data_IF_920889742198
#
_entry.id   IF_920889742198
#
_cell.length_a   1.000
_cell.length_b   1.000
_cell.length_c   1.000
_cell.angle_alpha   90.00
_cell.angle_beta   90.00
_cell.angle_gamma   90.00
#
_symmetry.space_group_name_H-M   'P 1'
#
loop_
_entity.id
_entity.type
_entity.pdbx_description
1 polymer ?
#
# COMPACT_ATOMS: atom_id res chain seq x y z
N UNK A 1 3.42 -30.86 2.54
CA UNK A 1 3.30 -28.88 2.15
C UNK A 1 4.66 -28.74 1.69
N UNK A 2 4.42 -28.39 0.99
CA UNK A 2 5.85 -28.28 -0.19
C UNK A 2 6.23 -27.10 0.04
N UNK A 3 7.33 -26.54 0.75
CA UNK A 3 8.47 -25.69 0.85
C UNK A 3 8.58 -24.77 -0.42
N UNK A 4 8.13 -24.34 -1.02
CA UNK A 4 8.74 -23.61 -2.33
C UNK A 4 9.73 -22.35 -1.90
N UNK A 5 10.55 -22.58 -0.57
CA UNK A 5 11.66 -21.60 -0.69
C UNK A 5 13.01 -22.22 -1.67
N UNK A 6 13.31 -21.57 -2.40
CA UNK A 6 13.84 -22.17 -3.41
C UNK A 6 14.21 -21.82 -4.93
N UNK A 7 14.13 -20.61 -5.05
CA UNK A 7 15.30 -19.71 -6.02
C UNK A 7 14.88 -18.02 -5.94
N UNK A 8 15.67 -17.37 -5.56
CA UNK A 8 15.33 -15.78 -5.92
C UNK A 8 15.73 -15.73 -7.59
N UNK A 9 14.46 -15.41 -8.20
CA UNK A 9 14.57 -15.10 -9.52
C UNK A 9 15.45 -13.88 -9.77
N UNK A 10 16.82 -15.00 -10.37
CA UNK A 10 18.18 -14.21 -10.78
C UNK A 10 17.64 -12.94 -11.62
N UNK A 11 18.08 -11.91 -11.42
CA UNK A 11 17.95 -10.58 -12.13
C UNK A 11 17.96 -10.82 -13.69
N UNK A 12 18.92 -11.68 -14.73
CA UNK A 12 18.97 -11.70 -15.88
C UNK A 12 17.58 -12.69 -16.37
N UNK A 13 17.28 -13.69 -15.43
CA UNK A 13 16.13 -14.45 -16.17
C UNK A 13 14.72 -13.60 -15.16
N UNK A 14 14.78 -12.54 -14.77
CA UNK A 14 13.27 -11.90 -14.25
C UNK A 14 12.42 -11.64 -15.49
N UNK A 15 12.83 -11.44 -16.78
CA UNK A 15 12.24 -10.94 -17.45
C UNK A 15 11.50 -12.41 -17.91
N UNK A 16 12.25 -13.89 -18.40
CA UNK A 16 11.87 -14.43 -18.56
C UNK A 16 10.19 -15.21 -17.87
N UNK A 17 10.76 -14.98 -16.81
CA UNK A 17 10.09 -15.08 -15.32
C UNK A 17 8.67 -14.98 -15.82
N UNK A 18 8.50 -13.44 -15.72
CA UNK A 18 7.58 -13.01 -15.63
C UNK A 18 6.40 -13.06 -17.16
N UNK A 19 7.13 -13.21 -18.30
CA UNK A 19 6.25 -13.94 -19.64
C UNK A 19 5.74 -15.51 -19.28
N UNK A 20 6.60 -16.29 -18.62
CA UNK A 20 6.47 -17.78 -17.56
C UNK A 20 4.94 -17.76 -16.97
N UNK A 21 5.10 -16.43 -15.94
CA UNK A 21 3.79 -16.36 -15.36
C UNK A 21 2.86 -15.23 -16.02
N UNK A 22 3.15 -14.83 -16.80
CA UNK A 22 2.08 -14.13 -17.76
C UNK A 22 1.06 -15.38 -19.03
N UNK A 23 2.12 -16.44 -18.89
CA UNK A 23 1.22 -17.24 -20.02
C UNK A 23 0.87 -18.36 -19.15
N UNK A 24 1.21 -18.53 -17.63
CA UNK A 24 0.80 -19.58 -16.85
C UNK A 24 -0.57 -19.67 -16.06
N UNK A 25 -1.11 -18.60 -15.83
CA UNK A 25 -1.61 -18.20 -14.45
C UNK A 25 -2.56 -17.36 -15.03
N UNK A 26 -3.36 -17.44 -14.29
CA UNK A 26 -4.57 -16.37 -14.32
C UNK A 26 -4.45 -14.84 -13.57
N UNK A 27 -4.86 -13.76 -14.95
CA UNK A 27 -4.49 -11.94 -15.09
C UNK A 27 -4.73 -11.63 -13.17
N UNK A 28 -5.43 -12.05 -12.22
CA UNK A 28 -5.36 -11.61 -11.21
C UNK A 28 -4.41 -12.14 -10.24
N UNK A 29 -3.52 -13.53 -11.00
CA UNK A 29 -2.88 -14.03 -9.84
C UNK A 29 -1.50 -13.51 -10.27
N UNK A 30 -1.31 -13.01 -11.63
CA UNK A 30 -0.06 -12.71 -12.36
C UNK A 30 0.34 -11.73 -11.84
N UNK A 31 -0.32 -10.23 -11.31
CA UNK A 31 -0.17 -9.40 -10.60
C UNK A 31 0.53 -9.24 -9.19
N UNK A 32 -0.21 -10.28 -8.27
CA UNK A 32 0.33 -11.01 -6.80
C UNK A 32 1.71 -11.62 -6.56
N UNK A 33 1.87 -12.17 -7.98
CA UNK A 33 3.41 -13.20 -8.30
C UNK A 33 4.06 -12.16 -8.65
N UNK A 34 3.93 -11.37 -9.17
CA UNK A 34 5.01 -10.78 -9.20
C UNK A 34 5.48 -9.28 -8.50
N UNK A 35 4.06 -9.08 -7.78
CA UNK A 35 4.12 -8.26 -6.78
C UNK A 35 4.94 -8.68 -5.69
N UNK A 36 5.49 -10.02 -5.03
CA UNK A 36 5.91 -11.20 -4.28
C UNK A 36 7.56 -10.78 -4.75
N UNK A 37 7.78 -10.59 -5.58
CA UNK A 37 9.14 -10.62 -5.96
C UNK A 37 9.45 -9.41 -5.95
N UNK A 38 8.64 -7.85 -6.40
CA UNK A 38 8.86 -6.89 -6.23
C UNK A 38 8.92 -6.50 -4.78
N UNK A 39 8.44 -7.11 -3.88
CA UNK A 39 8.31 -6.87 -2.64
C UNK A 39 9.68 -7.41 -1.87
N UNK A 40 10.32 -7.94 -2.35
CA UNK A 40 11.74 -8.34 -1.95
C UNK A 40 13.11 -7.60 -2.51
N UNK A 41 12.58 -6.74 -3.57
CA UNK A 41 13.39 -5.80 -3.78
C UNK A 41 13.54 -4.69 -2.88
N UNK A 42 12.61 -4.41 -2.29
CA UNK A 42 12.06 -3.06 -1.42
C UNK A 42 12.98 -3.40 0.07
N UNK A 43 14.49 -2.82 -0.76
CA UNK A 43 15.36 -3.13 0.95
C UNK A 43 15.31 -1.69 1.86
N UNK A 44 16.08 -1.59 2.72
CA UNK A 44 15.90 -0.68 3.66
C UNK A 44 15.91 1.01 3.03
N UNK A 45 17.00 0.79 1.83
CA UNK A 45 17.43 1.73 1.75
C UNK A 45 16.87 2.59 0.53
N UNK A 46 15.15 1.99 0.27
CA UNK A 46 14.27 2.62 -0.33
C UNK A 46 13.60 1.83 -1.65
N UNK A 47 13.46 2.40 -2.61
CA UNK A 47 12.45 1.45 -3.54
C UNK A 47 12.90 1.54 -4.98
N UNK A 48 14.45 1.98 -5.10
CA UNK A 48 15.07 1.86 -6.46
C UNK A 48 15.11 0.03 -7.28
N UNK A 49 15.26 -0.79 -5.99
CA UNK A 49 15.20 -2.07 -6.32
C UNK A 49 14.31 -2.37 -7.10
N UNK A 50 12.41 -1.94 -6.60
CA UNK A 50 11.70 -2.23 -7.40
C UNK A 50 11.36 -1.68 -8.47
N UNK A 51 11.92 -0.77 -8.78
CA UNK A 51 11.38 0.32 -9.60
C UNK A 51 11.81 0.13 -11.11
N UNK A 52 13.18 -0.47 -10.74
CA UNK A 52 14.30 -1.68 -11.86
C UNK A 52 13.59 -2.69 -11.95
N UNK A 53 13.04 -3.40 -11.16
CA UNK A 53 12.58 -4.77 -11.21
C UNK A 53 11.41 -4.53 -11.80
N UNK A 54 10.42 -3.81 -11.72
CA UNK A 54 9.04 -3.36 -12.68
C UNK A 54 9.36 -2.99 -13.61
N UNK A 55 10.49 -2.31 -14.50
CA UNK A 55 11.06 -1.80 -15.60
C UNK A 55 11.14 -2.51 -16.56
N UNK A 56 12.61 -3.84 -15.82
CA UNK A 56 12.92 -4.98 -16.01
C UNK A 56 11.84 -5.65 -16.56
N UNK A 57 11.22 -6.35 -16.01
CA UNK A 57 9.85 -7.10 -16.28
C UNK A 57 8.73 -6.62 -16.84
N UNK A 58 9.17 -5.27 -17.85
CA UNK A 58 7.97 -4.34 -18.65
C UNK A 58 6.60 -4.68 -17.92
N UNK A 59 6.50 -4.13 -16.31
CA UNK A 59 5.29 -4.44 -16.21
C UNK A 59 4.02 -3.71 -16.45
N UNK A 60 2.82 -4.25 -17.14
CA UNK A 60 2.11 -3.48 -17.42
C UNK A 60 1.31 -2.50 -16.40
N UNK A 61 0.46 -1.71 -16.14
CA UNK A 61 0.02 -0.66 -15.65
C UNK A 61 -0.61 -1.21 -14.07
N UNK A 62 -1.64 -2.51 -14.98
CA UNK A 62 -2.23 -3.20 -13.97
C UNK A 62 -1.11 -3.91 -12.76
N UNK A 63 -0.51 -4.57 -13.31
CA UNK A 63 0.60 -5.13 -12.85
C UNK A 63 1.63 -4.21 -11.46
N UNK A 64 1.81 -2.93 -12.04
CA UNK A 64 2.59 -2.07 -10.86
C UNK A 64 1.90 -1.57 -10.14
N UNK A 65 0.11 -1.60 -10.22
CA UNK A 65 -0.71 -0.89 -9.28
C UNK A 65 -0.86 -2.10 -7.97
N UNK A 66 -1.01 -3.30 -8.80
CA UNK A 66 -1.13 -4.50 -7.66
C UNK A 66 0.73 -4.43 -6.82
N UNK A 67 1.60 -4.27 -7.46
CA UNK A 67 3.23 -4.23 -7.13
C UNK A 67 3.63 -3.23 -6.04
N UNK A 68 2.90 -1.94 -5.98
CA UNK A 68 3.01 -0.74 -5.65
C UNK A 68 2.49 -0.81 -4.16
N UNK A 69 0.83 -1.43 -4.15
CA UNK A 69 0.45 -1.86 -2.94
C UNK A 69 0.83 -2.83 -1.97
N UNK A 70 1.47 -3.98 -2.92
CA UNK A 70 2.20 -4.98 -1.83
C UNK A 70 3.15 -4.74 -1.19
N UNK A 71 4.03 -3.90 -2.28
CA UNK A 71 5.39 -3.55 -2.02
C UNK A 71 5.03 -2.20 -0.81
N UNK A 72 3.87 -1.30 -0.84
CA UNK A 72 3.87 -0.21 0.47
C UNK A 72 3.31 -1.27 1.76
N UNK A 73 2.77 -2.29 1.56
CA UNK A 73 2.25 -3.14 2.37
C UNK A 73 3.41 -3.65 3.40
N UNK A 74 4.01 -4.48 2.57
CA UNK A 74 5.53 -5.12 2.83
C UNK A 74 6.59 -4.55 3.94
N UNK A 75 6.65 -2.63 3.58
CA UNK A 75 7.51 -1.85 4.01
C UNK A 75 7.32 -1.41 4.97
N UNK A 76 5.72 -1.44 5.52
CA UNK A 76 5.20 -1.20 6.34
C UNK A 76 5.66 -2.13 7.75
N UNK A 77 5.44 -2.87 7.32
CA UNK A 77 4.98 -4.23 8.23
C UNK A 77 6.72 -4.49 8.54
N UNK A 78 7.94 -4.36 7.56
CA UNK A 78 9.02 -4.74 7.85
C UNK A 78 9.46 -3.72 8.65
N UNK A 79 8.93 -2.00 8.58
CA UNK A 79 9.28 -0.92 9.33
C UNK A 79 8.79 -0.85 10.82
N UNK A 80 7.74 -1.69 11.03
CA UNK A 80 6.84 -1.30 11.71
C UNK A 80 7.98 -2.53 13.27
N UNK A 81 8.35 -3.53 12.64
CA UNK A 81 9.44 -4.94 13.13
C UNK A 81 10.65 -3.90 13.93
N UNK A 82 10.97 -2.93 13.10
CA UNK A 82 12.38 -2.04 13.07
C UNK A 82 12.02 -1.27 14.59
N UNK A 83 11.57 -0.49 14.35
CA UNK A 83 11.32 1.30 14.78
C UNK A 83 9.73 1.55 14.65
N UNK A 84 9.39 2.86 15.08
CA UNK A 84 8.31 3.77 14.53
C UNK A 84 8.18 4.17 13.55
N UNK A 85 6.93 4.41 12.74
CA UNK A 85 6.50 4.78 11.25
C UNK A 85 6.78 5.96 11.94
N UNK A 86 8.02 6.94 10.83
CA UNK A 86 7.79 8.34 11.21
C UNK A 86 6.88 8.94 9.85
N UNK A 87 6.62 10.00 9.81
CA UNK A 87 6.12 10.90 8.99
C UNK A 87 6.69 10.81 7.54
N UNK A 88 8.15 11.61 7.71
CA UNK A 88 9.31 10.63 6.51
C UNK A 88 9.17 9.31 5.96
N UNK A 89 8.84 8.35 6.38
CA UNK A 89 8.32 6.59 5.83
C UNK A 89 6.98 7.03 4.80
N UNK A 90 6.38 7.59 5.45
CA UNK A 90 4.77 8.12 4.66
C UNK A 90 5.43 8.91 3.42
N UNK A 91 5.93 9.92 3.88
CA UNK A 91 6.21 10.52 2.27
C UNK A 91 6.95 10.30 1.12
N UNK A 92 8.09 9.51 1.55
CA UNK A 92 9.27 8.81 0.96
C UNK A 92 7.93 7.83 0.27
N UNK A 93 7.31 6.79 0.77
CA UNK A 93 6.24 5.95 0.65
C UNK A 93 5.38 6.73 -0.98
N UNK A 94 4.17 8.02 -0.55
CA UNK A 94 4.07 8.50 -1.03
C UNK A 94 3.92 9.20 -2.61
N UNK A 95 5.88 9.79 -2.27
CA UNK A 95 6.28 10.12 -3.31
C UNK A 95 6.64 8.96 -4.33
N UNK A 96 7.25 7.80 -3.99
CA UNK A 96 7.34 6.98 -4.71
C UNK A 96 6.30 5.96 -5.45
N UNK A 97 5.21 6.29 -4.58
CA UNK A 97 4.02 5.49 -4.91
C UNK A 97 3.35 6.18 -6.18
N UNK A 98 3.36 7.75 -6.04
CA UNK A 98 3.17 8.22 -6.86
C UNK A 98 4.00 8.45 -8.48
N UNK A 99 5.13 7.72 -8.46
CA UNK A 99 6.04 7.95 -9.77
C UNK A 99 5.30 6.31 -10.48
N UNK A 100 4.87 5.39 -10.03
CA UNK A 100 4.75 4.61 -10.36
C UNK A 100 3.34 3.73 -10.49
N UNK A 101 2.27 4.38 -9.57
CA UNK A 101 0.77 4.55 -10.10
C UNK A 101 0.03 5.84 -9.58
N UNK A 102 -0.16 6.19 -10.34
CA UNK A 102 -0.67 8.15 -9.85
C UNK A 102 -2.06 8.02 -9.93
N UNK A 103 -2.39 6.96 -10.42
CA UNK A 103 -4.36 6.82 -10.22
C UNK A 103 -4.48 6.46 -8.79
N UNK A 104 -3.65 5.11 -8.38
CA UNK A 104 -4.27 4.60 -6.88
C UNK A 104 -3.42 5.50 -6.03
N UNK A 105 -2.62 6.60 -6.07
CA UNK A 105 -1.57 6.82 -5.14
C UNK A 105 -2.17 7.47 -3.92
N UNK A 106 -3.09 7.83 -3.88
CA UNK A 106 -3.15 8.30 -2.47
C UNK A 106 -4.48 7.20 -1.79
N UNK A 107 -5.42 6.44 -2.69
CA UNK A 107 -5.30 4.68 -2.08
C UNK A 107 -4.51 4.27 -1.28
N UNK A 108 -3.43 3.91 -2.19
CA UNK A 108 -2.12 2.95 -1.44
C UNK A 108 -1.47 3.88 0.06
N UNK A 109 -1.43 5.25 -0.27
CA UNK A 109 -1.36 6.11 0.77
C UNK A 109 -1.98 5.68 2.10
N UNK A 110 -2.83 6.03 2.22
CA UNK A 110 -4.02 5.84 3.13
C UNK A 110 -3.80 4.39 3.70
N UNK A 111 -4.09 3.32 2.74
CA UNK A 111 -4.01 1.89 3.46
C UNK A 111 -2.88 1.93 3.96
N UNK A 112 -1.53 2.62 3.64
CA UNK A 112 0.00 2.05 4.23
C UNK A 112 -0.38 2.49 5.58
N UNK A 113 -0.97 4.14 5.87
CA UNK A 113 -1.41 4.80 6.72
C UNK A 113 -2.30 3.61 8.02
N UNK A 114 -3.19 3.28 7.34
CA UNK A 114 -4.29 2.61 8.21
C UNK A 114 -3.18 1.19 8.87
N UNK A 115 -3.07 0.58 8.03
CA UNK A 115 -1.96 -0.43 8.97
C UNK A 115 -0.50 -0.12 9.16
N UNK A 116 -0.24 1.00 9.44
CA UNK A 116 0.48 1.71 10.60
C UNK A 116 -0.17 1.52 11.94
N UNK A 117 -0.98 1.66 11.81
CA UNK A 117 -2.08 1.86 13.22
C UNK A 117 -2.34 0.24 13.97
N UNK A 118 -2.13 -0.52 13.00
CA UNK A 118 -2.18 -1.83 13.49
C UNK A 118 -1.80 -2.17 15.09
N UNK A 119 -2.54 -3.15 15.60
CA UNK A 119 -1.81 -3.77 16.95
C UNK A 119 -0.60 -4.10 16.61
N UNK A 120 0.30 -3.36 17.86
CA UNK A 120 1.77 -3.67 17.57
C UNK A 120 2.61 -2.79 16.76
N UNK A 121 1.57 -1.72 16.05
CA UNK A 121 2.27 -0.92 15.62
C UNK A 121 2.37 0.66 15.96
N UNK A 122 2.99 1.39 15.71
CA UNK A 122 3.50 2.10 16.82
C UNK A 122 2.97 3.51 16.43
N UNK A 123 2.00 3.75 15.33
CA UNK A 123 1.53 4.91 15.04
C UNK A 123 0.29 4.85 15.53
N UNK A 124 -0.23 6.18 16.75
CA UNK A 124 -1.37 6.27 17.43
C UNK A 124 -2.62 6.91 16.30
N UNK A 125 -3.34 5.97 16.29
CA UNK A 125 -4.59 6.51 15.68
C UNK A 125 -4.72 8.06 15.46
N UNK A 126 -4.73 9.38 16.19
CA UNK A 126 -4.86 10.18 16.36
C UNK A 126 -3.56 10.99 16.01
N UNK A 127 -2.11 10.17 15.32
CA UNK A 127 -1.07 10.74 14.48
C UNK A 127 -1.90 9.94 13.23
N UNK A 128 -2.32 9.27 13.25
CA UNK A 128 -2.62 8.57 11.82
C UNK A 128 -3.99 9.30 11.20
N UNK A 129 -4.56 9.60 12.07
CA UNK A 129 -5.72 10.59 11.46
C UNK A 129 -5.13 12.28 10.97
N UNK A 130 -4.79 12.95 11.98
CA UNK A 130 -3.82 14.25 11.56
C UNK A 130 -3.12 13.96 10.22
N UNK A 131 -2.06 12.97 9.88
CA UNK A 131 -1.37 12.72 8.44
C UNK A 131 -2.39 12.43 7.63
N UNK A 132 -3.44 11.45 7.47
CA UNK A 132 -4.52 11.31 6.72
C UNK A 132 -5.30 12.87 6.18
N UNK A 133 -5.86 13.38 7.08
CA UNK A 133 -6.38 15.42 6.84
C UNK A 133 -5.29 15.97 6.22
N UNK A 134 -4.34 15.87 6.48
CA UNK A 134 -2.78 16.95 5.71
C UNK A 134 -2.55 16.02 4.04
N UNK A 135 -3.02 14.97 3.89
CA UNK A 135 -2.68 14.41 2.63
C UNK A 135 -3.89 15.05 1.94
N UNK A 136 -5.39 14.82 2.41
CA UNK A 136 -6.32 15.00 2.14
C UNK A 136 -6.35 16.58 1.42
N UNK A 137 -5.80 17.16 2.17
CA UNK A 137 -6.37 18.74 1.95
C UNK A 137 -4.84 18.77 0.74
N UNK A 138 -3.43 18.48 0.87
CA UNK A 138 -2.79 18.17 -0.26
C UNK A 138 -3.38 17.70 -1.19
N UNK A 139 -3.52 17.14 -1.63
CA UNK A 139 -4.31 16.38 -2.54
C UNK A 139 -5.32 16.84 -2.91
N UNK A 140 -6.09 17.15 -2.47
CA UNK A 140 -7.64 17.78 -2.39
C UNK A 140 -8.40 16.28 -2.91
N UNK A 141 -7.88 15.05 -2.78
CA UNK A 141 -8.74 14.13 -2.89
C UNK A 141 -9.17 13.68 -1.64
N UNK A 142 -10.20 13.15 -1.45
CA UNK A 142 -10.40 12.39 -0.35
C UNK A 142 -10.31 10.92 -0.30
N UNK A 143 -9.67 10.16 -1.37
CA UNK A 143 -9.15 8.94 -1.58
C UNK A 143 -8.33 8.15 -0.20
N UNK A 144 -7.34 8.94 0.09
CA UNK A 144 -6.49 8.47 1.41
C UNK A 144 -7.15 8.73 2.38
N UNK A 145 -8.29 9.33 2.40
CA UNK A 145 -9.05 9.18 3.76
C UNK A 145 -10.15 7.97 3.66
N UNK A 146 -11.00 8.07 2.49
CA UNK A 146 -11.42 6.71 2.20
C UNK A 146 -10.93 5.42 2.72
N UNK A 147 -10.00 5.64 1.59
CA UNK A 147 -8.79 4.10 2.12
C UNK A 147 -8.27 4.11 3.57
N UNK A 148 -8.04 5.22 4.29
CA UNK A 148 -7.66 4.99 5.74
C UNK A 148 -8.90 4.60 6.40
N UNK A 149 -9.94 4.91 6.37
CA UNK A 149 -11.23 4.12 7.05
C UNK A 149 -11.52 3.12 6.70
N UNK A 150 -11.94 2.78 5.57
CA UNK A 150 -11.97 1.34 5.29
C UNK A 150 -11.21 -0.08 5.48
N UNK A 151 -9.85 0.50 5.59
CA UNK A 151 -8.41 -0.58 5.67
C UNK A 151 -8.75 -0.76 7.02
N UNK A 152 -9.23 -0.75 7.73
CA UNK A 152 -9.44 -1.19 9.33
C UNK A 152 -10.67 -0.83 10.40
N UNK A 153 -11.29 -2.13 10.28
CA UNK A 153 -12.64 -2.43 10.47
C UNK A 153 -12.54 -2.98 12.66
N UNK A 154 -11.44 -2.64 12.82
CA UNK A 154 -11.30 -2.19 14.11
C UNK A 154 -11.16 -1.64 15.24
N UNK A 155 -11.44 -0.34 14.60
CA UNK A 155 -10.92 0.43 15.24
C UNK A 155 -11.38 1.32 16.87
N UNK A 156 -10.84 0.47 17.91
CA UNK A 156 -11.61 0.56 19.59
C UNK A 156 -12.37 2.33 19.16
N UNK A 157 -12.28 3.24 18.90
CA UNK A 157 -12.44 4.41 18.61
C UNK A 157 -13.34 4.84 17.84
N UNK A 158 -14.82 3.84 17.71
CA UNK A 158 -15.73 4.63 17.17
C UNK A 158 -16.19 6.15 16.39
N UNK A 159 -16.86 6.70 17.76
CA UNK A 159 -16.44 8.27 17.49
C UNK A 159 -15.83 8.95 16.58
N UNK A 160 -14.22 8.52 16.93
CA UNK A 160 -13.65 9.07 16.15
C UNK A 160 -13.65 9.23 15.15
N UNK A 161 -13.70 7.56 14.24
CA UNK A 161 -13.71 7.65 12.86
C UNK A 161 -14.66 8.05 12.32
N UNK A 162 -16.17 8.24 12.94
CA UNK A 162 -17.41 8.77 12.87
C UNK A 162 -17.15 10.24 12.44
N UNK A 163 -16.42 10.86 13.00
CA UNK A 163 -15.99 12.40 13.24
C UNK A 163 -14.99 12.59 12.14
N UNK A 164 -14.11 11.54 11.44
CA UNK A 164 -13.23 11.73 10.76
C UNK A 164 -13.98 11.40 9.56
N UNK A 165 -14.97 10.41 9.58
CA UNK A 165 -15.57 10.80 8.00
C UNK A 165 -16.50 11.62 7.54
N UNK A 166 -16.57 12.73 8.40
CA UNK A 166 -17.10 13.82 8.42
C UNK A 166 -16.63 14.78 7.20
N UNK A 167 -15.44 14.22 7.04
CA UNK A 167 -14.22 14.98 6.63
C UNK A 167 -14.11 14.57 4.74
N UNK A 168 -15.12 13.26 4.45
CA UNK A 168 -15.60 12.92 3.40
C UNK A 168 -16.60 14.02 2.76
N UNK A 169 -16.36 14.29 1.61
CA UNK A 169 -16.91 15.26 0.59
C UNK A 169 -18.03 14.64 -0.25
N UNK A 170 -18.11 13.34 -0.51
CA UNK A 170 -18.92 12.77 -1.11
C UNK A 170 -20.07 11.90 -0.09
N UNK A 171 -21.36 12.35 0.24
CA UNK A 171 -22.25 11.91 1.11
C UNK A 171 -22.35 10.67 1.40
N UNK A 172 -22.81 9.53 -0.20
CA UNK A 172 -22.99 8.16 -0.61
C UNK A 172 -21.64 7.72 0.34
N UNK A 173 -20.44 8.14 0.05
CA UNK A 173 -19.02 7.27 0.57
C UNK A 173 -18.79 7.19 1.97
N UNK A 174 -19.59 9.14 2.47
CA UNK A 174 -19.71 8.82 3.92
C UNK A 174 -20.40 8.33 4.59
N UNK A 175 -21.87 8.37 4.76
CA UNK A 175 -23.03 7.33 5.13
C UNK A 175 -22.22 5.63 4.91
N UNK A 176 -21.75 5.21 3.84
CA UNK A 176 -21.10 3.83 3.59
C UNK A 176 -20.15 3.48 4.60
N UNK A 177 -19.64 4.29 4.73
CA UNK A 177 -18.11 4.04 5.98
C UNK A 177 -19.03 4.17 7.77
N UNK A 178 -19.55 5.46 7.76
CA UNK A 178 -20.31 5.38 9.02
C UNK A 178 -20.85 4.26 9.43
N UNK A 179 -22.31 3.76 8.33
CA UNK A 179 -22.65 2.58 8.63
C UNK A 179 -21.88 0.98 8.76
N UNK A 180 -20.51 0.90 8.32
CA UNK A 180 -19.79 -0.25 8.36
C UNK A 180 -19.47 0.19 10.38
N UNK A 181 -19.44 0.65 11.08
CA UNK A 181 -18.73 1.34 11.79
C UNK A 181 -19.69 1.70 13.01
N UNK A 182 -21.20 1.55 12.67
CA UNK A 182 -22.85 1.17 14.29
C UNK A 182 -22.48 -0.31 14.57
#
# INVERSE_FOLDING_TARGET
MRDYAGSDVKVENQLAYAELVRSAISASEQGTTLAQIASREARDDGYTGVTEYLDRIRATPAEREISVGQVANSKIQNLTHKRKIAREDIDELRDWVATQSPQSGEGVTGAAIARSTEVNQRLEFSEAAEMVLHYQKESGSDEVLVRFLKDRPAFKNKDEVIKLAGGISDEKVREEIIKSYQ
#
